data_IF_676665905043
#
_entry.id   IF_676665905043
#
_cell.length_a   1.000
_cell.length_b   1.000
_cell.length_c   1.000
_cell.angle_alpha   90.00
_cell.angle_beta   90.00
_cell.angle_gamma   90.00
#
_symmetry.space_group_name_H-M   'P 1'
#
loop_
_entity.id
_entity.type
_entity.pdbx_description
1 polymer ?
#
# COMPACT_ATOMS: atom_id res chain seq x y z
N UNK A 1 21.75 -7.50 -7.37
CA UNK A 1 20.41 -6.50 -7.78
C UNK A 1 19.34 -6.31 -7.82
N UNK A 2 18.95 -7.57 -9.14
CA UNK A 2 17.24 -7.33 -8.54
C UNK A 2 16.39 -8.62 -7.59
N UNK A 3 17.67 -9.79 -7.53
CA UNK A 3 17.22 -10.52 -6.14
C UNK A 3 17.99 -9.45 -4.90
N UNK A 4 18.17 -8.41 -4.62
CA UNK A 4 18.41 -8.22 -3.54
C UNK A 4 17.23 -7.10 -3.39
N UNK A 5 16.39 -6.35 -4.14
CA UNK A 5 15.74 -5.41 -4.33
C UNK A 5 14.13 -6.86 -3.96
N UNK A 6 14.10 -7.69 -5.03
CA UNK A 6 12.65 -8.13 -4.70
C UNK A 6 12.94 -9.02 -3.10
N UNK A 7 14.27 -9.39 -2.04
CA UNK A 7 14.19 -9.79 -0.95
C UNK A 7 14.11 -8.90 -0.09
N UNK A 8 14.40 -7.86 -0.65
CA UNK A 8 14.33 -6.56 0.74
C UNK A 8 13.02 -6.06 0.30
N UNK A 9 12.14 -5.95 -0.51
CA UNK A 9 10.79 -5.82 -0.66
C UNK A 9 9.74 -6.92 0.41
N UNK A 10 10.06 -8.11 -0.14
CA UNK A 10 9.30 -9.06 0.71
C UNK A 10 9.86 -9.40 2.32
N UNK A 11 10.96 -9.04 2.63
CA UNK A 11 11.10 -8.60 4.11
C UNK A 11 10.64 -8.07 4.76
N UNK A 12 10.29 -7.15 3.82
CA UNK A 12 9.55 -5.69 4.99
C UNK A 12 8.26 -6.24 4.59
N UNK A 13 7.22 -6.74 3.19
CA UNK A 13 6.06 -7.25 3.46
C UNK A 13 5.74 -8.12 4.65
N UNK A 14 6.73 -8.85 5.30
CA UNK A 14 6.81 -9.70 6.21
C UNK A 14 6.97 -8.89 7.52
N UNK A 15 7.19 -8.10 7.32
CA UNK A 15 7.36 -7.28 8.75
C UNK A 15 6.05 -6.16 9.00
N UNK A 16 5.80 -5.82 7.50
CA UNK A 16 4.25 -5.67 7.88
C UNK A 16 2.58 -6.04 7.84
N UNK A 17 3.29 -7.68 7.56
CA UNK A 17 2.17 -8.55 8.00
C UNK A 17 2.05 -9.21 9.78
N UNK A 18 3.27 -9.64 9.86
CA UNK A 18 3.57 -8.91 10.96
C UNK A 18 2.47 -7.98 12.34
N UNK A 19 3.05 -6.97 11.63
CA UNK A 19 2.33 -5.64 12.17
C UNK A 19 0.62 -5.70 11.86
N UNK A 20 0.42 -5.90 11.29
CA UNK A 20 -1.02 -5.87 10.46
C UNK A 20 -1.63 -7.41 11.81
N UNK A 21 -1.20 -8.55 11.41
CA UNK A 21 -1.31 -9.36 12.84
C UNK A 21 -1.79 -9.17 13.89
N UNK A 22 -0.77 -8.58 14.57
CA UNK A 22 -0.43 -8.06 15.64
C UNK A 22 -1.63 -6.90 16.25
N UNK A 23 -1.70 -6.09 15.39
CA UNK A 23 -2.87 -5.32 15.53
C UNK A 23 -4.52 -5.36 15.40
N UNK A 24 -4.40 -6.02 14.21
CA UNK A 24 -5.92 -7.08 14.12
C UNK A 24 -6.43 -7.65 15.60
N UNK A 25 -5.36 -8.42 16.20
CA UNK A 25 -5.50 -9.26 17.31
C UNK A 25 -5.91 -8.13 18.68
N UNK A 26 -4.96 -7.40 18.71
CA UNK A 26 -5.27 -6.06 19.89
C UNK A 26 -6.37 -5.44 19.56
N UNK A 27 -6.72 -5.33 18.31
CA UNK A 27 -8.23 -4.25 18.71
C UNK A 27 -9.54 -5.41 18.46
N UNK A 28 -8.98 -6.59 18.37
CA UNK A 28 -10.44 -7.73 18.62
C UNK A 28 -10.53 -7.99 20.35
N UNK A 29 -9.07 -7.78 20.72
CA UNK A 29 -9.30 -8.06 22.18
C UNK A 29 -10.17 -7.35 22.91
N UNK A 30 -10.60 -6.49 22.85
CA UNK A 30 -11.59 -5.88 23.71
C UNK A 30 -11.27 -5.11 24.99
N UNK A 31 -9.53 -5.06 24.85
CA UNK A 31 -9.12 -4.83 26.14
C UNK A 31 -8.42 -3.48 26.08
N UNK A 32 -8.51 -2.46 24.94
CA UNK A 32 -8.14 -0.87 24.76
C UNK A 32 -8.85 -0.28 24.99
N UNK A 33 -8.99 0.89 25.64
CA UNK A 33 -9.38 1.86 25.72
C UNK A 33 -9.68 2.62 24.45
N UNK A 34 -10.56 3.57 24.37
CA UNK A 34 -10.84 4.78 23.27
C UNK A 34 -9.65 5.24 22.29
N UNK A 35 -8.98 5.92 23.33
CA UNK A 35 -7.63 6.45 22.82
C UNK A 35 -6.49 5.79 22.25
N UNK A 36 -6.66 4.03 22.84
CA UNK A 36 -5.21 3.18 21.92
C UNK A 36 -5.96 2.69 21.46
N UNK A 37 -7.31 2.44 21.02
CA UNK A 37 -8.16 1.58 19.93
C UNK A 37 -7.89 2.60 18.79
N UNK A 38 -7.70 3.93 18.97
CA UNK A 38 -7.41 5.05 18.07
C UNK A 38 -5.94 4.98 17.37
N UNK A 39 -4.91 4.93 18.45
CA UNK A 39 -3.64 4.53 18.05
C UNK A 39 -3.30 3.26 17.52
N UNK A 40 -3.68 2.49 17.83
CA UNK A 40 -3.90 0.90 17.51
C UNK A 40 -4.22 0.41 15.89
N UNK A 41 -5.81 1.15 15.58
CA UNK A 41 -6.18 1.58 14.08
C UNK A 41 -4.92 2.23 13.01
N UNK A 42 -4.31 3.55 13.68
CA UNK A 42 -3.83 4.07 12.74
C UNK A 42 -2.41 3.76 12.35
N UNK A 43 -1.88 2.78 13.70
CA UNK A 43 -0.67 1.59 13.11
C UNK A 43 -1.15 0.52 11.89
N UNK A 44 -2.54 0.09 12.12
CA UNK A 44 -3.11 -1.09 11.43
C UNK A 44 -3.09 -0.12 9.65
N UNK A 45 -3.79 0.95 9.64
CA UNK A 45 -3.66 1.24 8.53
C UNK A 45 -2.15 1.44 7.61
N UNK A 46 -1.29 2.43 9.01
CA UNK A 46 -0.16 2.61 8.25
C UNK A 46 1.29 1.06 7.63
N UNK A 47 0.62 -0.05 8.27
CA UNK A 47 0.67 -1.35 8.31
C UNK A 47 0.26 -1.49 6.45
N UNK A 48 -1.24 -1.56 6.84
CA UNK A 48 -1.92 -2.02 5.29
C UNK A 48 -0.97 -0.73 4.14
N UNK A 49 -1.06 0.66 4.40
CA UNK A 49 -0.17 1.23 3.48
C UNK A 49 1.08 0.44 3.12
N UNK A 50 1.89 0.58 3.65
CA UNK A 50 3.23 0.22 4.00
C UNK A 50 3.14 -0.94 2.89
N UNK A 51 2.32 -2.31 2.99
CA UNK A 51 2.01 -3.50 2.31
C UNK A 51 1.32 -3.24 0.72
N UNK A 52 1.03 -2.34 0.41
CA UNK A 52 0.45 -2.02 -0.62
C UNK A 52 1.99 -1.30 -1.63
N UNK A 53 2.07 0.15 -0.62
CA UNK A 53 3.01 0.26 -1.38
C UNK A 53 4.33 -0.81 -1.76
N UNK A 54 4.34 -1.43 -0.83
CA UNK A 54 5.43 -2.93 -1.34
C UNK A 54 5.35 -3.48 -2.67
N UNK A 55 4.15 -3.61 -2.61
CA UNK A 55 3.44 -4.75 -3.71
C UNK A 55 3.64 -3.98 -5.18
N UNK A 56 3.05 -2.82 -4.51
CA UNK A 56 3.23 -1.49 -6.20
C UNK A 56 4.29 -1.56 -6.48
N UNK A 57 5.53 -1.48 -6.02
CA UNK A 57 6.86 -1.15 -6.41
C UNK A 57 7.06 -2.80 -7.51
N UNK A 58 6.56 -3.92 -6.02
CA UNK A 58 7.56 -5.18 -6.65
C UNK A 58 6.14 -5.15 -8.19
N UNK A 59 5.56 -4.81 -8.79
CA UNK A 59 4.29 -4.71 -9.74
C UNK A 59 5.58 -3.76 -10.83
N UNK A 60 6.25 -2.69 -10.50
CA UNK A 60 6.87 -2.12 -11.42
C UNK A 60 8.13 -2.95 -11.88
N UNK A 61 9.22 -3.30 -11.05
CA UNK A 61 9.94 -3.99 -11.36
C UNK A 61 10.09 -5.48 -12.10
N UNK A 62 9.09 -5.64 -11.38
CA UNK A 62 8.83 -7.60 -11.84
C UNK A 62 7.67 -7.95 -12.42
N UNK A 63 6.78 -7.27 -12.90
CA UNK A 63 5.63 -7.32 -14.23
C UNK A 63 5.68 -6.63 -14.98
N UNK A 64 4.65 -6.85 -16.32
CA UNK A 64 4.49 -6.37 -17.14
C UNK A 64 3.16 -5.08 -16.92
N UNK A 65 3.48 -3.82 -17.92
CA UNK A 65 1.85 -3.09 -17.36
C UNK A 65 0.42 -3.38 -17.59
N UNK A 66 0.05 -2.86 -16.41
CA UNK A 66 -1.15 -3.32 -16.37
C UNK A 66 -2.20 -3.47 -17.63
N UNK A 67 -2.93 -3.97 -18.15
CA UNK A 67 -3.21 -3.96 -19.29
C UNK A 67 -5.21 -4.64 -18.21
N UNK A 68 -6.27 -3.98 -18.09
CA UNK A 68 -7.36 -4.53 -17.90
C UNK A 68 -8.16 -5.73 -18.25
N UNK A 69 -7.49 -5.54 -20.09
CA UNK A 69 -8.13 -6.58 -20.55
C UNK A 69 -7.62 -7.82 -20.72
N UNK A 70 -6.22 -7.88 -19.97
CA UNK A 70 -5.15 -9.00 -20.30
C UNK A 70 -4.53 -9.55 -18.75
N UNK A 71 -4.76 -8.18 -17.49
CA UNK A 71 -4.09 -8.81 -16.33
C UNK A 71 -4.75 -9.83 -15.28
N UNK A 72 -5.82 -10.54 -15.65
CA UNK A 72 -6.15 -11.84 -15.18
C UNK A 72 -5.49 -12.93 -15.70
N UNK A 73 -4.95 -13.16 -16.77
CA UNK A 73 -4.21 -13.71 -17.60
C UNK A 73 -2.58 -14.15 -17.27
N UNK A 74 -2.51 -12.46 -17.15
CA UNK A 74 -1.37 -12.21 -16.88
C UNK A 74 -0.34 -12.39 -15.05
N UNK A 75 1.13 -12.43 -15.40
CA UNK A 75 1.35 -12.89 -14.21
C UNK A 75 1.64 -11.55 -12.80
N UNK A 76 1.38 -11.71 -11.91
CA UNK A 76 1.40 -10.66 -11.07
C UNK A 76 2.75 -11.24 -10.42
N UNK A 77 3.07 -10.82 -8.64
CA UNK A 77 3.62 -11.15 -7.89
C UNK A 77 3.13 -12.10 -6.88
N UNK A 78 3.52 -12.91 -6.38
CA UNK A 78 3.05 -13.66 -4.95
C UNK A 78 2.18 -12.67 -3.97
N UNK A 79 1.66 -12.70 -3.66
CA UNK A 79 0.69 -11.95 -2.77
C UNK A 79 0.46 -12.54 -1.42
N UNK A 80 1.65 -11.91 -0.75
CA UNK A 80 1.33 -12.77 0.75
C UNK A 80 1.21 -12.09 2.08
N UNK A 81 -0.42 -11.92 2.53
CA UNK A 81 -0.99 -11.31 3.15
C UNK A 81 -0.40 -11.71 4.31
N UNK A 82 0.30 -13.04 5.16
CA UNK A 82 0.13 -13.81 6.31
C UNK A 82 1.71 -13.28 7.02
N UNK A 83 2.30 -13.44 8.21
CA UNK A 83 2.70 -13.54 8.58
C UNK A 83 3.07 -15.53 9.03
N UNK A 84 3.80 -16.04 8.05
CA UNK A 84 4.43 -17.63 8.05
C UNK A 84 5.86 -18.00 7.92
N UNK A 85 6.96 -17.80 8.60
CA UNK A 85 8.17 -17.78 8.33
C UNK A 85 7.78 -19.49 8.06
N UNK A 86 8.31 -19.99 6.99
CA UNK A 86 8.78 -20.99 7.00
C UNK A 86 10.23 -21.41 6.01
N UNK A 87 10.36 -23.18 6.71
CA UNK A 87 11.75 -23.57 5.40
C UNK A 87 11.72 -24.79 4.88
N UNK A 88 9.92 -24.59 4.47
CA UNK A 88 9.19 -25.79 3.65
C UNK A 88 9.32 -25.36 2.30
N UNK A 89 9.98 -25.82 1.63
CA UNK A 89 9.62 -25.10 0.40
C UNK A 89 7.96 -25.50 -0.79
N UNK A 90 7.73 -26.19 0.27
CA UNK A 90 6.28 -26.84 -0.75
C UNK A 90 5.25 -25.67 -0.05
N UNK A 91 5.30 -25.17 0.89
CA UNK A 91 4.81 -23.96 1.52
C UNK A 91 4.97 -22.46 0.82
N UNK A 92 5.95 -22.37 -0.39
CA UNK A 92 6.39 -20.89 -0.37
C UNK A 92 5.38 -20.56 -1.54
N UNK A 93 4.94 -19.48 -1.68
CA UNK A 93 3.75 -18.62 -2.43
C UNK A 93 4.62 -18.60 -3.64
N UNK A 94 3.37 -19.19 -4.84
CA UNK A 94 3.51 -18.73 -5.87
C UNK A 94 3.06 -17.91 -6.65
N UNK A 95 3.78 -17.12 -7.79
CA UNK A 95 3.00 -16.36 -8.69
C UNK A 95 1.68 -16.07 -8.70
N UNK A 96 0.56 -15.08 -8.56
CA UNK A 96 -0.59 -15.44 -8.68
C UNK A 96 -1.29 -14.42 -10.33
N UNK A 97 -1.83 -13.49 -10.98
CA UNK A 97 -2.16 -12.81 -11.34
C UNK A 97 -2.25 -11.32 -11.27
N UNK A 98 -1.79 -10.80 -12.27
CA UNK A 98 -1.60 -9.92 -12.13
C UNK A 98 -2.50 -8.40 -11.49
N UNK A 99 -3.97 -9.35 -12.12
CA UNK A 99 -5.25 -8.69 -11.43
C UNK A 99 -5.58 -8.78 -9.60
N UNK A 100 -4.99 -9.93 -9.77
CA UNK A 100 -4.99 -10.58 -8.37
C UNK A 100 -3.86 -9.68 -7.26
N UNK A 101 -2.68 -9.42 -8.06
CA UNK A 101 -1.75 -8.48 -6.83
C UNK A 101 -2.79 -6.93 -7.05
N UNK A 102 -3.25 -6.56 -7.79
CA UNK A 102 -3.68 -4.88 -7.70
C UNK A 102 -5.19 -4.89 -6.99
N UNK A 103 -5.81 -6.08 -6.58
CA UNK A 103 -6.99 -6.17 -6.38
C UNK A 103 -6.16 -6.51 -4.61
N UNK A 104 -5.26 -7.27 -4.05
CA UNK A 104 -4.57 -6.74 -3.27
C UNK A 104 -4.11 -5.13 -2.79
N UNK A 105 -3.53 -4.71 -3.79
CA UNK A 105 -3.06 -3.42 -3.69
C UNK A 105 -4.56 -2.48 -3.17
N UNK A 106 -5.64 -2.71 -3.85
CA UNK A 106 -6.59 -1.34 -3.78
C UNK A 106 -7.46 -1.81 -2.57
N UNK A 107 -7.20 -3.19 -1.99
CA UNK A 107 -7.69 -3.33 -0.44
C UNK A 107 -7.19 -3.17 0.42
N UNK A 108 -6.05 -2.91 0.39
CA UNK A 108 -5.19 -2.64 1.63
C UNK A 108 -4.95 -0.97 1.28
N UNK A 109 -4.96 0.05 0.41
CA UNK A 109 -5.47 1.16 0.25
C UNK A 109 -6.53 1.87 0.79
N UNK A 110 -7.60 0.72 0.56
CA UNK A 110 -8.82 1.31 0.97
C UNK A 110 -9.01 0.86 2.91
N UNK A 111 -8.06 -0.01 3.04
CA UNK A 111 -8.06 -0.05 4.66
C UNK A 111 -7.62 0.70 5.66
N UNK A 112 -6.13 1.05 4.63
CA UNK A 112 -5.29 2.27 5.10
C UNK A 112 -6.28 3.58 5.22
N UNK A 113 -7.09 4.20 3.84
CA UNK A 113 -7.96 5.26 3.67
C UNK A 113 -8.92 5.11 4.95
N UNK A 114 -9.59 4.29 5.63
CA UNK A 114 -10.54 3.90 6.17
C UNK A 114 -9.79 4.63 8.29
N UNK A 115 -8.71 3.91 8.52
CA UNK A 115 -7.98 3.92 9.51
C UNK A 115 -7.31 5.24 9.75
N UNK A 116 -6.36 5.40 9.01
CA UNK A 116 -5.42 7.01 9.06
C UNK A 116 -6.33 7.86 9.03
N UNK A 117 -5.96 8.20 10.11
CA UNK A 117 -6.78 9.77 10.50
C UNK A 117 -5.84 11.23 10.43
N UNK A 118 -4.63 11.00 10.62
CA UNK A 118 -3.79 11.93 10.83
C UNK A 118 -3.92 12.77 9.15
N UNK A 119 -3.83 14.04 9.28
CA UNK A 119 -4.31 15.25 8.23
C UNK A 119 -2.84 15.69 7.68
N UNK A 120 -2.61 15.17 6.21
CA UNK A 120 -1.82 15.59 5.48
C UNK A 120 -1.31 17.11 5.74
N UNK A 121 0.14 16.72 5.93
CA UNK A 121 1.34 17.83 6.09
C UNK A 121 2.39 17.46 5.31
N UNK A 122 3.10 18.37 4.48
CA UNK A 122 4.45 18.99 3.91
C UNK A 122 5.65 18.34 5.01
N UNK A 123 6.27 17.01 4.27
CA UNK A 123 7.71 16.75 5.23
C UNK A 123 6.97 15.53 6.21
N UNK A 124 5.69 15.44 6.45
CA UNK A 124 5.43 14.63 7.52
C UNK A 124 6.58 13.31 7.24
N UNK A 125 6.69 12.68 8.76
CA UNK A 125 7.77 11.64 8.80
C UNK A 125 6.83 9.84 9.08
N UNK A 126 5.13 10.46 8.79
CA UNK A 126 4.01 9.30 9.30
C UNK A 126 3.52 9.07 7.89
N UNK A 127 3.03 8.33 7.71
CA UNK A 127 1.83 7.99 6.35
C UNK A 127 0.34 8.57 7.29
N UNK A 128 0.25 9.76 6.21
CA UNK A 128 -1.05 10.62 6.28
C UNK A 128 -2.02 10.11 5.21
N UNK A 129 -3.16 11.07 5.36
CA UNK A 129 -4.15 10.58 4.35
C UNK A 129 -3.87 10.83 2.72
N UNK A 130 -3.47 12.08 2.99
CA UNK A 130 -3.34 12.70 1.46
C UNK A 130 -1.42 11.38 0.92
N UNK A 131 -0.82 10.96 1.75
CA UNK A 131 0.11 10.17 1.05
C UNK A 131 -0.23 8.68 0.71
N UNK A 132 -1.61 8.40 1.22
CA UNK A 132 -3.00 7.49 0.73
C UNK A 132 -3.22 7.86 -0.53
N UNK A 133 -3.89 8.90 -0.38
CA UNK A 133 -4.18 9.27 -1.53
C UNK A 133 -3.97 9.31 -2.49
N UNK A 134 -2.46 9.79 -2.51
CA UNK A 134 -1.38 9.95 -3.86
C UNK A 134 -1.17 8.74 -4.06
N UNK A 135 -0.92 7.74 -3.61
CA UNK A 135 -0.97 6.43 -3.46
C UNK A 135 -1.70 5.63 -5.10
N UNK A 136 -3.37 5.83 -4.09
CA UNK A 136 -4.44 5.44 -4.76
C UNK A 136 -4.50 5.97 -5.94
N UNK A 137 -4.36 7.34 -6.22
CA UNK A 137 -4.11 8.21 -7.70
C UNK A 137 -3.04 7.46 -8.50
N UNK A 138 -2.08 7.03 -7.77
CA UNK A 138 -0.88 6.67 -9.10
C UNK A 138 -1.06 5.04 -9.28
N UNK A 139 -1.97 4.33 -8.19
CA UNK A 139 -2.55 2.66 -8.72
C UNK A 139 -3.69 2.52 -9.27
N UNK A 140 -4.65 3.60 -9.38
CA UNK A 140 -5.28 4.14 -10.22
C UNK A 140 -5.52 4.28 -11.60
N UNK A 141 -4.18 4.86 -12.04
CA UNK A 141 -3.74 5.69 -12.95
C UNK A 141 -2.99 4.50 -14.00
N UNK A 142 -2.09 3.84 -13.24
CA UNK A 142 -1.44 2.50 -13.55
C UNK A 142 -2.67 1.37 -13.94
N UNK A 143 -3.55 1.24 -13.36
CA UNK A 143 -4.67 0.31 -13.67
C UNK A 143 -5.81 0.95 -14.95
N UNK A 144 -5.01 1.87 -15.55
CA UNK A 144 -6.17 2.38 -15.90
C UNK A 144 -7.79 2.80 -15.95
N UNK A 145 -7.91 3.16 -14.65
CA UNK A 145 -8.83 3.58 -14.06
C UNK A 145 -8.64 4.90 -13.70
N UNK A 146 -9.43 5.85 -15.30
CA UNK A 146 -8.74 7.40 -15.02
C UNK A 146 -9.67 8.59 -14.19
N UNK A 147 -11.11 7.35 -14.24
CA UNK A 147 -12.24 8.49 -13.25
C UNK A 147 -11.64 8.45 -11.53
N UNK A 148 -10.87 7.22 -11.08
CA UNK A 148 -10.76 7.45 -9.82
C UNK A 148 -9.44 8.17 -9.70
N UNK A 149 -8.20 7.96 -10.29
CA UNK A 149 -6.93 8.59 -10.78
C UNK A 149 -7.33 10.34 -10.77
N UNK A 150 -8.25 10.72 -11.58
CA UNK A 150 -8.77 12.23 -11.35
C UNK A 150 -9.03 12.44 -10.13
N UNK A 151 -10.05 12.08 -9.71
CA UNK A 151 -10.64 12.13 -8.70
C UNK A 151 -9.82 12.13 -7.41
N UNK A 152 -9.14 11.64 -7.01
CA UNK A 152 -7.73 11.24 -6.21
C UNK A 152 -7.04 12.40 -6.35
N UNK A 153 -6.51 12.44 -7.46
CA UNK A 153 -5.51 13.82 -7.82
C UNK A 153 -5.82 15.26 -7.71
N UNK A 154 -6.93 15.13 -8.10
CA UNK A 154 -8.19 16.47 -7.91
C UNK A 154 -8.35 16.87 -5.96
N UNK A 155 -8.38 16.04 -5.14
CA UNK A 155 -8.56 15.87 -4.16
C UNK A 155 -7.12 16.25 -3.55
N UNK A 156 -6.21 16.02 -4.00
CA UNK A 156 -4.71 16.60 -3.37
C UNK A 156 -4.87 18.31 -4.10
N UNK A 157 -4.89 18.47 -5.29
CA UNK A 157 -4.54 19.60 -5.79
C UNK A 157 -5.39 20.62 -5.26
N UNK A 158 -6.77 20.15 -5.07
CA UNK A 158 -7.65 21.48 -4.97
C UNK A 158 -7.63 21.45 -3.23
N UNK A 159 -6.90 20.90 -2.21
CA UNK A 159 -6.38 21.05 -1.01
C UNK A 159 -5.78 22.00 -0.77
N UNK A 160 -5.16 22.94 -1.91
CA UNK A 160 -3.99 23.89 -1.66
C UNK A 160 -3.09 23.66 -1.01
N UNK A 161 -2.40 22.49 -0.33
CA UNK A 161 -1.55 22.12 0.40
C UNK A 161 -0.27 21.78 0.33
N UNK A 162 -0.17 21.41 -1.17
CA UNK A 162 1.05 21.36 -1.85
C UNK A 162 1.04 21.94 -3.10
N UNK A 163 1.91 22.83 -3.28
CA UNK A 163 2.20 23.38 -4.10
C UNK A 163 3.57 22.84 -5.33
N UNK A 164 3.22 22.99 -6.57
CA UNK A 164 4.47 22.60 -7.81
C UNK A 164 5.40 23.94 -6.88
N UNK A 165 6.68 23.50 -7.39
CA UNK A 165 7.81 24.36 -7.11
C UNK A 165 7.39 25.55 -8.80
N UNK A 166 7.71 27.11 -8.55
CA UNK A 166 7.74 28.37 -9.81
C UNK A 166 8.76 28.20 -10.38
N UNK A 167 9.58 27.53 -9.90
CA UNK A 167 11.02 27.78 -10.66
C UNK A 167 11.92 26.92 -9.86
N UNK A 168 13.50 26.82 -11.12
CA UNK A 168 14.33 25.71 -10.57
C UNK A 168 15.31 26.30 -9.58
N UNK A 169 14.82 27.47 -8.91
CA UNK A 169 15.93 27.53 -7.99
C UNK A 169 15.37 28.06 -6.75
N UNK A 170 13.97 27.03 -6.26
CA UNK A 170 13.43 26.79 -4.84
C UNK A 170 13.74 25.83 -4.88
N UNK A 171 14.98 24.82 -5.24
CA UNK A 171 15.14 23.75 -5.05
C UNK A 171 16.73 23.17 -3.85
#
# INVERSE_FOLDING_TARGET
AAYDIWFGLYSYIGNANFLIAGTEKLLASGTLDESDTKTVQQYYGEACYIRAHLLFNLTQYFCEDYDPETAAATYGVPVVTKYEPTSDSEKYPHRGTLEATYEQIVKDLDEAEKYITSPGTVNSAYVTKDVVTALQARVALTMHDYETALLKAKTLIDSGTYKLMSDATAY
#
